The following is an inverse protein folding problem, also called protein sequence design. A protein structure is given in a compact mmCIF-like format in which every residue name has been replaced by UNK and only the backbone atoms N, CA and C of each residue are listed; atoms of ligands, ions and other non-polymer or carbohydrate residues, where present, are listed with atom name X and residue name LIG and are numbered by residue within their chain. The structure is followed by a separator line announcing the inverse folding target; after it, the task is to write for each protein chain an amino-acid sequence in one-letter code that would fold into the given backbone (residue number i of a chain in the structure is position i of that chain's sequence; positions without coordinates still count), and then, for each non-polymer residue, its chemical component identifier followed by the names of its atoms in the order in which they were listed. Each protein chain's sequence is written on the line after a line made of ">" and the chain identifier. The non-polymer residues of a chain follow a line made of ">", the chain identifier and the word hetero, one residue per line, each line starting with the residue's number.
data_IF_582164490960
#
_entry.id   IF_582164490960
#
_cell.length_a   1.000
_cell.length_b   1.000
_cell.length_c   1.000
_cell.angle_alpha   90.00
_cell.angle_beta   90.00
_cell.angle_gamma   90.00
#
_symmetry.space_group_name_H-M   'P 1'
#
loop_
_entity.id
_entity.type
_entity.pdbx_description
1 polymer ?
#
# COMPACT_ATOMS: atom_id res chain seq x y z
N UNK A 1 9.26 -53.64 9.26
CA UNK A 1 7.71 -52.96 9.73
C UNK A 1 7.71 -51.64 10.16
N UNK A 2 8.74 -50.78 11.09
CA UNK A 2 8.76 -49.90 12.10
C UNK A 2 9.29 -48.81 10.89
N UNK A 3 10.43 -49.04 10.01
CA UNK A 3 10.41 -47.80 9.04
C UNK A 3 9.37 -47.04 8.55
N UNK A 4 8.49 -48.10 7.68
CA UNK A 4 6.96 -47.88 7.49
C UNK A 4 6.05 -47.08 8.17
N UNK A 5 6.10 -47.23 9.05
CA UNK A 5 5.30 -46.93 10.26
C UNK A 5 5.55 -45.35 10.71
N UNK A 6 7.04 -45.73 11.26
CA UNK A 6 7.58 -43.70 10.93
C UNK A 6 7.15 -43.14 9.35
N UNK A 7 7.67 -43.38 8.96
CA UNK A 7 7.26 -42.52 7.06
C UNK A 7 5.88 -42.20 7.77
N UNK A 8 4.94 -43.06 7.96
CA UNK A 8 3.66 -42.84 7.18
C UNK A 8 3.29 -41.58 8.37
N UNK A 9 3.89 -42.33 9.88
CA UNK A 9 3.65 -40.92 10.93
C UNK A 9 4.11 -39.48 10.59
N UNK A 10 5.45 -39.33 9.98
CA UNK A 10 5.90 -38.04 9.14
C UNK A 10 4.83 -37.74 7.95
N UNK A 11 4.64 -37.99 7.36
CA UNK A 11 3.31 -37.95 6.54
C UNK A 11 2.10 -37.38 7.47
N UNK A 12 1.51 -37.79 7.89
CA UNK A 12 0.49 -37.06 8.70
C UNK A 12 0.65 -36.02 9.34
N UNK A 13 1.79 -36.27 10.25
CA UNK A 13 2.13 -34.80 10.75
C UNK A 13 2.30 -33.55 9.74
N UNK A 14 3.11 -34.35 8.70
CA UNK A 14 3.05 -32.95 7.59
C UNK A 14 2.16 -32.46 7.21
N UNK A 15 0.68 -33.30 7.11
CA UNK A 15 -0.30 -33.33 6.18
C UNK A 15 -1.01 -32.29 7.15
N UNK A 16 -1.26 -32.80 8.57
CA UNK A 16 -2.20 -32.22 9.60
C UNK A 16 -1.62 -30.35 9.63
N UNK A 17 -0.10 -29.84 9.59
CA UNK A 17 0.36 -29.48 10.31
C UNK A 17 0.51 -28.26 9.04
N UNK A 18 0.08 -28.78 7.55
CA UNK A 18 -0.05 -28.27 6.60
C UNK A 18 -1.84 -27.81 6.65
N UNK A 19 -2.54 -28.67 7.38
CA UNK A 19 -4.36 -28.27 7.04
C UNK A 19 -4.52 -27.05 8.23
N UNK A 20 -3.52 -27.49 9.25
CA UNK A 20 -3.52 -26.29 10.73
C UNK A 20 -2.94 -24.77 10.34
N UNK A 21 -1.72 -24.60 9.52
CA UNK A 21 -1.24 -23.79 9.13
C UNK A 21 -1.44 -23.75 7.63
N UNK A 22 -2.02 -23.28 6.68
CA UNK A 22 -2.69 -23.13 5.43
C UNK A 22 -1.55 -21.94 5.45
N UNK A 23 -0.87 -21.04 5.77
CA UNK A 23 -0.22 -20.01 5.38
C UNK A 23 1.55 -20.33 5.31
N UNK A 24 2.18 -21.28 5.82
CA UNK A 24 3.13 -21.76 6.09
C UNK A 24 4.31 -21.77 5.10
N UNK A 25 3.44 -22.46 3.79
CA UNK A 25 4.01 -22.50 2.60
C UNK A 25 3.54 -21.97 1.45
N UNK A 26 3.21 -21.03 1.42
CA UNK A 26 2.67 -19.87 0.37
C UNK A 26 3.37 -19.05 0.61
N UNK A 27 4.41 -18.78 -0.20
CA UNK A 27 5.22 -17.35 -0.76
C UNK A 27 3.90 -16.38 -0.67
N UNK A 28 3.44 -15.54 0.11
CA UNK A 28 2.46 -14.64 -0.53
C UNK A 28 2.27 -13.73 -1.72
N UNK A 29 1.55 -14.39 -2.52
CA UNK A 29 1.63 -13.62 -4.00
C UNK A 29 1.45 -12.27 -3.53
N UNK A 30 0.78 -11.67 -2.87
CA UNK A 30 0.03 -10.66 -2.37
C UNK A 30 1.66 -9.48 -1.75
N UNK A 31 2.82 -10.56 -1.36
CA UNK A 31 3.51 -9.45 -0.99
C UNK A 31 4.36 -9.08 -1.91
N UNK A 32 4.62 -9.98 -3.42
CA UNK A 32 5.68 -9.42 -4.71
C UNK A 32 4.84 -7.72 -4.50
N UNK A 33 5.69 -6.62 -5.01
CA UNK A 33 5.98 -5.61 -5.47
C UNK A 33 5.17 -5.62 -7.04
N UNK A 34 4.21 -4.52 -7.08
CA UNK A 34 3.43 -4.43 -8.52
C UNK A 34 4.04 -4.21 -9.65
N UNK A 35 5.25 -3.20 -9.18
CA UNK A 35 6.41 -3.10 -10.60
C UNK A 35 7.62 -2.36 -9.64
N UNK A 36 8.86 -2.86 -10.45
CA UNK A 36 9.81 -2.85 -10.00
C UNK A 36 10.45 -1.60 -9.65
N UNK A 37 11.13 -1.19 -8.19
CA UNK A 37 11.36 0.22 -8.04
C UNK A 37 12.68 1.13 -9.13
N UNK A 38 12.02 2.42 -9.36
CA UNK A 38 13.06 2.85 -10.57
C UNK A 38 12.47 3.17 -11.90
N UNK A 39 12.87 2.96 -13.06
CA UNK A 39 12.11 3.30 -14.51
C UNK A 39 10.46 3.24 -14.76
N UNK A 40 10.40 2.22 -14.04
CA UNK A 40 8.84 1.57 -13.82
C UNK A 40 8.15 2.43 -13.34
N UNK A 41 8.51 2.55 -12.20
CA UNK A 41 7.70 4.11 -11.33
C UNK A 41 8.07 5.48 -12.06
N UNK A 42 9.01 5.57 -12.41
CA UNK A 42 9.48 7.01 -13.23
C UNK A 42 8.26 7.16 -14.36
N UNK A 43 8.06 6.01 -15.35
CA UNK A 43 7.07 5.93 -16.47
C UNK A 43 5.99 6.41 -15.60
N UNK A 44 5.45 6.28 -14.63
CA UNK A 44 4.16 6.35 -14.40
C UNK A 44 3.60 7.95 -14.96
N UNK A 45 4.27 8.54 -14.23
CA UNK A 45 5.07 10.15 -14.88
C UNK A 45 4.24 10.77 -16.41
N UNK A 46 4.69 10.04 -16.86
CA UNK A 46 4.28 10.19 -18.26
C UNK A 46 2.63 10.54 -18.72
N UNK A 47 2.58 11.63 -18.95
CA UNK A 47 1.42 12.28 -19.45
C UNK A 47 1.20 12.06 -21.33
N UNK A 48 0.54 11.44 -21.85
CA UNK A 48 -0.31 11.41 -22.87
C UNK A 48 -1.52 12.21 -22.89
N UNK A 49 -1.70 12.98 -24.65
CA UNK A 49 -3.47 13.23 -24.80
C UNK A 49 -4.30 12.56 -24.57
N UNK A 50 -3.91 11.14 -24.75
CA UNK A 50 -5.01 9.98 -24.34
C UNK A 50 -5.13 9.46 -22.71
N UNK A 51 -4.09 9.48 -21.98
CA UNK A 51 -4.24 9.44 -20.99
C UNK A 51 -4.97 11.23 -20.14
N UNK A 52 -4.10 12.30 -20.55
CA UNK A 52 -5.07 13.28 -20.05
C UNK A 52 -6.50 13.43 -20.16
N UNK A 53 -7.02 13.27 -21.51
CA UNK A 53 -8.76 12.91 -21.74
C UNK A 53 -9.80 12.09 -21.15
N UNK A 54 -8.58 10.77 -20.20
CA UNK A 54 -9.33 9.73 -19.88
C UNK A 54 -9.59 10.40 -18.57
N UNK A 55 -8.63 10.72 -17.72
CA UNK A 55 -8.56 11.27 -16.95
C UNK A 55 -9.30 12.43 -16.32
N UNK A 56 -9.41 13.21 -17.27
CA UNK A 56 -10.43 14.73 -17.37
C UNK A 56 -12.11 14.26 -17.53
N UNK A 57 -11.89 13.20 -18.20
CA UNK A 57 -13.11 12.33 -18.02
C UNK A 57 -13.87 11.65 -17.13
N UNK A 58 -12.80 11.10 -16.66
CA UNK A 58 -12.96 9.76 -15.29
C UNK A 58 -13.54 10.88 -14.25
N UNK A 59 -12.70 11.92 -13.80
CA UNK A 59 -12.96 13.24 -13.10
C UNK A 59 -14.27 13.79 -12.96
N UNK A 60 -14.62 14.45 -14.46
CA UNK A 60 -16.02 15.11 -14.55
C UNK A 60 -16.74 14.12 -14.67
N UNK A 61 -16.89 12.83 -14.51
CA UNK A 61 -17.89 12.01 -14.23
C UNK A 61 -18.12 11.42 -12.94
N UNK A 62 -17.58 12.06 -11.38
CA UNK A 62 -17.56 11.88 -10.55
C UNK A 62 -18.90 12.67 -10.20
N UNK A 63 -20.00 12.30 -9.41
CA UNK A 63 -20.86 12.85 -8.27
C UNK A 63 -20.22 14.40 -7.59
N UNK A 64 -20.76 15.19 -7.32
CA UNK A 64 -19.88 16.73 -6.65
C UNK A 64 -20.14 16.62 -5.24
N UNK A 65 -21.12 15.82 -4.62
CA UNK A 65 -21.08 15.48 -3.05
C UNK A 65 -19.58 14.20 -3.22
N UNK A 66 -18.82 13.65 -3.92
CA UNK A 66 -18.17 12.46 -3.40
C UNK A 66 -16.78 13.52 -4.13
N UNK A 67 -16.71 14.46 -4.90
CA UNK A 67 -15.79 15.18 -5.36
C UNK A 67 -15.51 16.36 -3.96
N UNK A 68 -16.41 16.74 -3.31
CA UNK A 68 -16.42 17.81 -2.46
C UNK A 68 -15.78 16.80 -1.03
N UNK A 69 -16.05 15.51 -1.35
CA UNK A 69 -15.42 14.30 0.20
C UNK A 69 -14.24 14.22 0.01
N UNK A 70 -13.88 13.99 -1.63
CA UNK A 70 -12.35 13.63 -1.93
C UNK A 70 -11.57 14.58 -1.58
N UNK A 71 -11.76 16.04 -2.13
CA UNK A 71 -10.84 17.11 -1.59
C UNK A 71 -11.03 17.59 0.11
N UNK A 72 -11.88 17.31 0.60
CA UNK A 72 -11.27 17.29 2.42
C UNK A 72 -10.63 15.85 2.68
N UNK A 73 -10.51 14.91 1.61
CA UNK A 73 -9.87 13.96 2.07
C UNK A 73 -8.37 14.06 1.30
N UNK A 74 -8.45 14.52 0.48
CA UNK A 74 -6.64 14.84 0.03
C UNK A 74 -6.35 15.79 0.88
N UNK A 75 -6.75 17.14 1.56
CA UNK A 75 -6.10 17.74 2.34
C UNK A 75 -5.65 16.85 3.57
N UNK A 76 -6.43 16.02 4.26
CA UNK A 76 -6.37 15.20 5.34
C UNK A 76 -5.18 14.40 5.25
N UNK A 77 -5.18 13.82 4.24
CA UNK A 77 -3.95 12.92 4.02
C UNK A 77 -2.46 13.18 3.12
N UNK A 78 -2.82 14.74 3.36
CA UNK A 78 -1.08 15.58 3.06
C UNK A 78 -1.14 15.25 1.62
N UNK A 79 -2.22 15.11 0.81
CA UNK A 79 -1.93 15.10 -0.77
C UNK A 79 -2.90 16.08 -1.20
N UNK A 80 -3.27 17.15 -0.50
CA UNK A 80 -3.56 18.62 -1.04
C UNK A 80 -2.64 19.66 -1.09
N UNK A 81 -3.05 20.66 -1.81
CA UNK A 81 -2.15 21.88 -1.70
C UNK A 81 -1.48 22.53 -0.25
N UNK A 82 -1.71 21.96 0.84
CA UNK A 82 -1.19 22.41 2.23
C UNK A 82 -0.56 20.93 3.14
N UNK A 83 -0.58 19.64 1.65
CA UNK A 83 -0.09 18.40 2.56
C UNK A 83 1.19 18.77 1.44
N UNK A 84 2.25 17.82 2.42
CA UNK A 84 3.25 17.38 2.11
C UNK A 84 3.33 16.88 0.89
N UNK A 85 3.90 17.42 0.00
CA UNK A 85 3.91 16.55 -1.22
C UNK A 85 4.76 14.99 -1.28
N UNK A 86 5.63 14.78 -0.91
CA UNK A 86 6.77 13.64 -0.12
C UNK A 86 5.42 12.81 0.17
N UNK A 87 4.75 12.62 0.98
CA UNK A 87 4.04 11.75 1.64
C UNK A 87 2.94 10.95 1.00
N UNK A 88 2.79 11.71 -0.25
CA UNK A 88 1.71 11.27 -1.26
C UNK A 88 2.86 10.57 -1.88
N UNK A 89 3.91 10.79 -2.49
CA UNK A 89 4.88 9.60 -3.19
C UNK A 89 5.64 8.75 -2.35
N UNK A 90 5.55 8.92 -0.94
CA UNK A 90 6.19 7.67 -0.51
C UNK A 90 5.20 6.55 -0.63
N UNK A 91 3.73 6.92 -0.03
CA UNK A 91 2.59 6.05 -0.15
C UNK A 91 2.48 5.52 -1.36
N UNK A 92 2.55 5.83 -2.43
CA UNK A 92 1.93 5.15 -3.73
C UNK A 92 3.32 4.27 -4.45
N UNK A 93 4.69 4.45 -3.68
CA UNK A 93 5.72 4.10 -3.72
C UNK A 93 5.67 3.05 -3.20
N UNK A 94 4.88 2.84 -1.80
CA UNK A 94 5.07 1.52 -0.89
C UNK A 94 3.79 0.85 -1.80
N UNK A 95 2.73 1.22 -2.32
CA UNK A 95 1.94 0.21 -2.73
C UNK A 95 2.32 -0.34 -3.88
N UNK A 96 2.73 -0.04 -4.55
CA UNK A 96 3.67 -0.08 -5.85
C UNK A 96 5.16 -1.01 -5.32
N UNK A 97 5.59 -0.71 -4.50
CA UNK A 97 7.18 -1.36 -4.67
C UNK A 97 7.37 -2.29 -2.88
N UNK A 98 6.47 -2.23 -2.46
CA UNK A 98 6.28 -2.53 -0.80
C UNK A 98 7.32 -1.68 -0.09
N UNK A 99 8.11 -0.33 -0.71
CA UNK A 99 9.11 0.07 0.47
C UNK A 99 8.17 1.08 1.61
N UNK A 100 8.43 0.83 2.58
CA UNK A 100 7.99 1.41 4.07
C UNK A 100 7.84 3.07 4.06
N UNK A 101 6.84 2.98 3.93
CA UNK A 101 6.54 5.23 4.73
C UNK A 101 7.36 4.92 5.48
N UNK A 102 7.70 6.48 5.59
CA UNK A 102 8.36 7.05 7.09
C UNK A 102 7.30 7.19 8.17
N UNK A 103 7.38 7.42 9.40
CA UNK A 103 6.70 7.42 10.75
C UNK A 103 5.87 8.97 10.43
N UNK A 104 6.50 10.11 10.37
CA UNK A 104 6.42 11.34 10.15
C UNK A 104 4.70 10.76 8.76
N UNK A 105 5.23 10.02 7.63
CA UNK A 105 3.97 9.81 6.67
C UNK A 105 2.94 9.17 7.37
N UNK A 106 3.09 8.04 7.98
CA UNK A 106 2.33 7.13 8.72
C UNK A 106 0.95 8.00 9.78
N UNK A 107 2.08 9.09 10.24
CA UNK A 107 1.04 9.75 11.17
C UNK A 107 0.01 11.06 10.37
N UNK A 108 0.34 11.10 9.47
CA UNK A 108 -0.40 12.15 8.31
C UNK A 108 -1.64 10.44 7.80
N UNK A 109 -1.38 10.49 7.52
CA UNK A 109 -1.89 8.87 6.69
C UNK A 109 -3.32 8.19 8.11
N UNK A 110 -3.00 7.94 8.92
CA UNK A 110 -3.49 7.53 10.37
C UNK A 110 -4.68 8.83 10.32
N UNK A 111 -4.24 9.94 10.71
CA UNK A 111 -5.01 11.31 11.09
C UNK A 111 -5.90 11.96 9.99
N UNK A 112 -5.75 11.41 9.01
CA UNK A 112 -6.63 11.70 8.10
C UNK A 112 -7.90 10.37 7.75
N UNK A 113 -7.80 9.57 8.69
CA UNK A 113 -8.69 8.22 8.72
C UNK A 113 -9.03 7.45 7.80
N UNK A 114 -9.25 5.84 8.25
CA UNK A 114 -8.86 4.52 7.09
C UNK A 114 -9.54 4.65 6.10
N UNK A 115 -10.85 5.57 6.16
CA UNK A 115 -12.07 5.60 5.02
C UNK A 115 -11.32 6.48 4.06
N UNK A 116 -11.09 7.85 5.24
CA UNK A 116 -10.88 8.93 3.82
C UNK A 116 -9.41 8.49 2.87
N UNK A 117 -8.33 8.01 3.20
CA UNK A 117 -7.03 7.08 2.87
C UNK A 117 -7.36 6.17 1.74
N UNK A 118 -8.40 5.15 2.16
CA UNK A 118 -8.88 4.56 1.04
C UNK A 118 -9.73 4.83 0.39
N UNK A 119 -10.46 6.43 0.34
CA UNK A 119 -11.28 6.55 -1.09
C UNK A 119 -10.31 7.13 -1.74
N UNK A 120 -9.41 8.22 -1.32
CA UNK A 120 -8.38 9.01 -1.82
C UNK A 120 -7.32 8.14 -2.80
N UNK A 121 -6.70 6.92 -2.32
CA UNK A 121 -6.19 5.62 -3.08
C UNK A 121 -6.67 5.26 -4.31
N UNK A 122 -8.13 4.74 -3.84
CA UNK A 122 -9.04 3.73 -4.91
C UNK A 122 -9.33 5.74 -6.02
N UNK A 123 -9.39 6.68 -5.57
CA UNK A 123 -9.78 7.31 -7.01
C UNK A 123 -8.24 7.72 -7.86
N UNK A 124 -6.71 7.38 -7.24
CA UNK A 124 -5.63 7.37 -7.72
C UNK A 124 -5.35 6.29 -8.50
N UNK A 125 -5.66 5.53 -8.29
CA UNK A 125 -6.12 4.25 -9.34
C UNK A 125 -7.16 3.60 -10.03
N UNK A 126 -7.68 4.78 -10.61
CA UNK A 126 -9.15 5.44 -11.15
C UNK A 126 -8.51 5.58 -12.38
N UNK A 127 -6.98 6.49 -12.01
CA UNK A 127 -6.07 7.65 -13.50
C UNK A 127 -5.60 6.81 -14.56
N UNK A 128 -5.42 6.68 -15.46
CA UNK A 128 -4.74 6.46 -16.47
C UNK A 128 -3.68 5.45 -15.96
N UNK A 129 -2.74 6.06 -15.47
CA UNK A 129 -1.48 5.55 -15.41
C UNK A 129 -1.17 4.54 -14.15
N UNK A 130 -2.66 4.63 -13.57
CA UNK A 130 -2.64 3.59 -12.07
C UNK A 130 -3.64 2.25 -12.18
N UNK A 131 -4.68 2.54 -13.32
CA UNK A 131 -5.88 1.77 -13.21
C UNK A 131 -5.59 0.07 -13.66
N UNK A 132 -4.18 0.04 -14.38
CA UNK A 132 -3.90 -1.24 -14.03
C UNK A 132 -4.18 -2.39 -13.36
N UNK A 133 -3.03 -1.40 -11.92
CA UNK A 133 -3.31 -1.75 -11.03
C UNK A 133 -4.66 -2.17 -9.78
N UNK A 134 -5.39 -1.80 -10.61
CA UNK A 134 -7.15 -1.82 -9.82
C UNK A 134 -7.33 -2.95 -9.22
N UNK A 135 -7.34 -4.00 -9.62
CA UNK A 135 -7.56 -5.33 -9.09
C UNK A 135 -6.70 -5.61 -7.64
N UNK A 136 -5.09 -5.00 -7.35
CA UNK A 136 -4.88 -5.17 -6.33
C UNK A 136 -4.63 -4.61 -5.33
N UNK A 137 -4.69 -3.41 -5.62
CA UNK A 137 -4.76 -1.78 -4.89
C UNK A 137 -5.40 -2.05 -3.33
N UNK A 138 -6.93 -2.68 -3.51
CA UNK A 138 -7.14 -2.73 -2.32
C UNK A 138 -6.55 -3.70 -1.04
N UNK A 139 -5.99 -4.23 -1.45
CA UNK A 139 -5.16 -5.21 -0.49
C UNK A 139 -4.06 -4.36 -0.05
N UNK A 140 -2.83 -4.25 -1.12
CA UNK A 140 -2.27 -3.56 -0.75
C UNK A 140 -2.10 -1.89 0.08
N UNK A 141 -3.50 -1.13 -0.31
CA UNK A 141 -3.56 -0.02 0.49
C UNK A 141 -4.41 -0.67 1.61
N UNK A 142 -4.88 -1.67 2.57
CA UNK A 142 -4.93 -2.02 3.92
C UNK A 142 -3.37 -2.66 4.42
N UNK A 143 -2.69 -3.00 3.98
CA UNK A 143 -1.54 -3.49 4.61
C UNK A 143 -0.55 -2.30 4.60
N UNK A 144 -0.53 -1.01 3.83
CA UNK A 144 0.38 0.41 4.25
C UNK A 144 -0.75 0.62 5.45
N UNK A 145 -2.41 1.02 5.52
CA UNK A 145 -2.94 1.30 6.44
C UNK A 145 -2.55 0.55 8.41
N UNK A 146 -2.45 -0.81 7.55
CA UNK A 146 -2.54 -1.10 9.08
C UNK A 146 -0.99 -1.22 9.26
N UNK A 147 0.01 -1.17 8.46
CA UNK A 147 1.67 -0.83 9.34
C UNK A 147 1.62 0.63 9.95
N UNK A 148 0.79 1.47 9.03
CA UNK A 148 1.08 2.40 9.63
C UNK A 148 0.37 3.07 10.79
N UNK A 149 -1.20 2.48 10.88
CA UNK A 149 -1.65 2.27 12.84
C UNK A 149 -0.78 1.69 13.71
N UNK A 150 -0.11 0.44 13.54
CA UNK A 150 0.96 0.03 14.36
C UNK A 150 1.86 0.83 14.74
N UNK A 151 2.71 1.55 13.78
CA UNK A 151 4.25 2.26 13.23
C UNK A 151 3.62 3.31 14.67
N UNK A 152 2.33 4.03 14.28
CA UNK A 152 1.93 4.79 15.30
C UNK A 152 1.92 4.97 16.55
N UNK A 153 1.28 3.54 16.89
CA UNK A 153 0.92 2.79 18.24
C UNK A 153 2.06 2.45 19.76
N UNK A 154 3.16 2.00 18.27
CA UNK A 154 4.43 1.48 18.70
C UNK A 154 5.18 3.07 19.68
N UNK A 155 5.53 2.95 20.76
CA UNK A 155 6.62 4.26 21.14
C UNK A 155 7.59 4.04 20.39
N UNK A 156 7.67 5.08 20.16
CA UNK A 156 9.58 5.62 19.66
C UNK A 156 10.45 4.93 20.55
N UNK A 157 10.95 3.45 20.10
CA UNK A 157 12.77 3.40 20.42
C UNK A 157 13.26 4.67 20.31
N UNK A 158 13.67 5.73 20.95
CA UNK A 158 14.69 6.57 21.05
C UNK A 158 15.93 5.85 21.10
N UNK A 159 16.40 5.76 19.80
CA UNK A 159 17.81 5.49 19.41
C UNK A 159 17.84 5.13 17.97
N UNK A 160 18.92 6.40 17.64
CA UNK A 160 19.61 6.25 16.25
C UNK A 160 19.87 8.00 16.00
N UNK A 161 19.88 8.81 16.32
CA UNK A 161 20.22 10.15 15.68
C UNK A 161 21.15 10.57 16.84
N UNK A 162 22.63 9.86 16.79
CA UNK A 162 23.61 10.34 17.20
C UNK A 162 25.16 10.07 16.94
N UNK A 163 25.00 10.10 15.68
CA UNK A 163 26.75 10.44 15.10
C UNK A 163 26.58 10.78 13.40
N UNK A 164 26.43 12.08 13.25
CA UNK A 164 27.24 12.81 12.06
C UNK A 164 27.75 14.17 13.05
N UNK A 165 28.79 14.26 13.97
CA UNK A 165 29.68 14.79 13.51
C UNK A 165 31.14 14.47 13.94
N UNK A 166 31.88 13.95 13.21
CA UNK A 166 33.22 14.13 13.04
C UNK A 166 33.91 14.14 11.35
#
# INVERSE_FOLDING_TARGET
>A
MEMKIIFMAFFFIATLASYAHPSLGQKDVDDEPLINSGREFDTLDTISPASENYNSYMLKNLSPKYVTYLKTCLDKVGMGPNGGAKCYDDVLEEILTNKPVSRKCCLTVVKAGKKCYMETVKLMFRLYQLKRFASQVSFKTNKVWNRCSAKIESPSSSHDDENELS
#
